data_IF_205495082761
#
_entry.id   IF_205495082761
#
_cell.length_a   1.000
_cell.length_b   1.000
_cell.length_c   1.000
_cell.angle_alpha   90.00
_cell.angle_beta   90.00
_cell.angle_gamma   90.00
#
_symmetry.space_group_name_H-M   'P 1'
#
loop_
_entity.id
_entity.type
_entity.pdbx_description
1 polymer ?
#
# COMPACT_ATOMS: atom_id res chain seq x y z
N UNK A 1 -11.05 -16.77 -0.34
CA UNK A 1 -9.86 -16.14 -0.23
C UNK A 1 -10.41 -14.73 -0.75
N UNK A 2 -10.68 -13.60 0.25
CA UNK A 2 -10.77 -12.35 -0.62
C UNK A 2 -9.75 -11.57 -1.03
N UNK A 3 -9.79 -11.50 -2.50
CA UNK A 3 -8.35 -10.53 -2.95
C UNK A 3 -8.37 -9.36 -2.96
N UNK A 4 -7.87 -8.69 -1.77
CA UNK A 4 -7.49 -6.93 -1.63
C UNK A 4 -7.15 -6.57 -2.77
N UNK A 5 -7.37 -5.34 -2.79
CA UNK A 5 -6.83 -4.44 -3.47
C UNK A 5 -5.85 -3.38 -3.11
N UNK A 6 -4.81 -3.48 -2.94
CA UNK A 6 -3.85 -3.27 -2.30
C UNK A 6 -2.37 -1.88 -3.36
N UNK A 7 -1.96 -0.59 -2.74
CA UNK A 7 -1.28 -0.10 -3.01
C UNK A 7 0.10 -0.11 -1.95
N UNK A 8 1.22 -0.45 -2.65
CA UNK A 8 2.10 -0.60 -2.04
C UNK A 8 3.26 0.30 -2.26
N UNK A 9 4.03 1.20 -1.53
CA UNK A 9 4.61 2.04 -1.89
C UNK A 9 6.62 1.28 -2.08
N UNK A 10 7.58 2.38 -2.51
CA UNK A 10 8.76 1.98 -3.07
C UNK A 10 9.35 0.75 -1.26
N UNK A 11 8.99 1.43 -0.24
CA UNK A 11 9.76 0.51 0.42
C UNK A 11 9.40 -1.02 0.73
N UNK A 12 8.11 -1.21 -0.14
CA UNK A 12 7.94 -2.49 0.42
C UNK A 12 8.14 -3.38 -1.02
N UNK A 13 9.12 -3.27 -1.94
CA UNK A 13 9.20 -3.93 -3.21
C UNK A 13 9.05 -5.51 -3.03
N UNK A 14 9.76 -5.90 -1.97
CA UNK A 14 10.17 -7.18 -1.55
C UNK A 14 8.66 -8.40 -1.03
N UNK A 15 7.71 -7.12 -0.65
CA UNK A 15 6.12 -7.33 -0.11
C UNK A 15 5.32 -8.06 -1.64
N UNK A 16 5.62 -6.68 -2.37
CA UNK A 16 4.69 -6.77 -3.27
C UNK A 16 4.84 -8.28 -4.32
N UNK A 17 5.77 -8.84 -4.39
CA UNK A 17 6.09 -10.20 -4.88
C UNK A 17 5.09 -11.30 -4.05
N UNK A 18 5.31 -10.94 -2.88
CA UNK A 18 4.00 -11.84 -1.98
C UNK A 18 2.87 -12.03 -2.28
N UNK A 19 1.89 -10.59 -2.55
CA UNK A 19 1.21 -10.14 -2.09
C UNK A 19 0.37 -10.49 -3.59
N UNK A 20 1.29 -10.30 -4.47
CA UNK A 20 1.08 -10.80 -6.10
C UNK A 20 0.73 -12.68 -6.58
N UNK A 21 1.83 -12.89 -5.94
CA UNK A 21 2.08 -14.69 -5.66
C UNK A 21 0.70 -14.94 -5.07
N UNK A 22 -0.22 -14.72 -4.01
CA UNK A 22 -0.90 -14.66 -3.22
C UNK A 22 -2.19 -14.05 -4.19
N UNK A 23 -2.09 -13.53 -5.02
CA UNK A 23 -3.57 -13.57 -5.43
C UNK A 23 -4.03 -12.07 -5.33
N UNK A 24 -3.48 -10.98 -4.63
CA UNK A 24 -4.26 -9.62 -4.31
C UNK A 24 -3.44 -8.58 -5.85
N UNK A 25 -4.52 -7.65 -5.84
CA UNK A 25 -4.44 -7.20 -7.25
C UNK A 25 -3.83 -6.00 -6.19
N UNK A 26 -2.53 -6.00 -6.47
CA UNK A 26 -1.25 -4.92 -5.70
C UNK A 26 -0.61 -4.20 -6.81
N UNK A 27 -0.96 -3.04 -6.45
CA UNK A 27 -0.18 -1.39 -7.65
C UNK A 27 1.19 -1.27 -6.49
N UNK A 28 2.45 -1.15 -7.32
CA UNK A 28 3.54 -0.84 -6.63
C UNK A 28 3.64 0.68 -6.98
N UNK A 29 3.90 1.63 -6.12
CA UNK A 29 4.17 2.69 -6.83
C UNK A 29 5.29 3.00 -7.77
N UNK A 30 6.14 2.93 -7.17
CA UNK A 30 7.45 2.83 -8.44
C UNK A 30 7.21 2.01 -10.16
N UNK A 31 6.17 1.31 -9.70
CA UNK A 31 5.43 -0.23 -11.22
C UNK A 31 5.27 1.14 -12.04
N UNK A 32 4.05 1.92 -11.25
CA UNK A 32 2.87 2.97 -11.88
C UNK A 32 2.96 4.42 -11.52
N UNK A 33 4.86 4.87 -11.55
CA UNK A 33 5.12 6.26 -11.80
C UNK A 33 4.83 7.20 -10.49
N UNK A 34 4.56 6.27 -9.37
CA UNK A 34 4.01 7.21 -7.82
C UNK A 34 5.33 7.71 -7.56
N UNK A 35 6.00 8.98 -7.35
CA UNK A 35 7.33 9.16 -6.70
C UNK A 35 6.81 10.25 -5.00
N UNK A 36 6.06 10.57 -5.79
CA UNK A 36 5.14 11.25 -4.30
C UNK A 36 4.56 11.12 -3.57
N UNK A 37 4.20 10.95 -1.79
CA UNK A 37 3.48 10.47 -0.93
C UNK A 37 2.01 11.08 -1.42
N UNK A 38 1.93 12.57 -1.74
CA UNK A 38 0.40 12.96 -2.06
C UNK A 38 -0.08 12.11 -3.30
N UNK A 39 0.79 11.91 -4.11
CA UNK A 39 0.26 11.65 -5.67
C UNK A 39 -0.42 9.74 -5.16
N UNK A 40 0.69 9.17 -4.40
CA UNK A 40 0.49 8.06 -3.57
C UNK A 40 -0.97 7.63 -2.62
N UNK A 41 -1.08 8.85 -1.97
CA UNK A 41 -2.26 9.17 -1.12
C UNK A 41 -3.78 9.24 -2.44
N UNK A 42 -3.37 10.29 -3.59
CA UNK A 42 -4.57 10.21 -4.40
C UNK A 42 -4.99 9.16 -5.09
N UNK A 43 -3.99 8.61 -5.76
CA UNK A 43 -4.55 6.91 -6.41
C UNK A 43 -4.65 6.23 -5.74
N UNK A 44 -4.33 6.15 -3.64
CA UNK A 44 -4.77 4.95 -2.97
C UNK A 44 -6.24 5.42 -2.71
N UNK A 45 -7.15 6.74 -2.52
CA UNK A 45 -7.84 7.07 -2.22
C UNK A 45 -9.43 6.92 -3.61
N UNK A 46 -8.82 7.50 -4.91
CA UNK A 46 -9.22 7.69 -5.89
C UNK A 46 -9.68 6.38 -6.53
N UNK A 47 -8.58 5.17 -6.48
CA UNK A 47 -8.93 3.58 -6.32
C UNK A 47 -9.76 2.94 -5.81
N UNK A 48 -9.82 3.79 -4.38
CA UNK A 48 -10.26 2.71 -3.19
C UNK A 48 -9.37 1.32 -2.56
N UNK A 49 -8.27 1.89 -3.21
CA UNK A 49 -6.94 0.82 -2.34
C UNK A 49 -6.27 0.82 -1.22
N UNK A 50 -6.30 -0.02 -0.48
CA UNK A 50 -5.82 0.51 1.28
C UNK A 50 -4.11 0.26 0.76
N UNK A 51 -3.61 1.11 1.24
CA UNK A 51 -2.16 1.83 1.07
C UNK A 51 -1.25 0.87 2.49
N UNK A 52 -0.35 0.09 1.79
CA UNK A 52 0.97 -0.38 2.21
C UNK A 52 1.98 0.33 2.33
N UNK A 53 2.58 1.02 3.79
CA UNK A 53 3.86 1.51 3.98
C UNK A 53 4.59 1.17 5.08
N UNK A 54 5.96 1.53 5.11
CA UNK A 54 6.27 1.40 6.56
C UNK A 54 7.05 2.91 7.37
N UNK A 55 6.12 3.37 6.61
CA UNK A 55 6.37 4.95 6.85
C UNK A 55 4.38 5.36 7.79
N UNK A 56 4.46 5.70 8.72
CA UNK A 56 3.91 5.92 10.18
C UNK A 56 3.35 7.42 9.68
N UNK A 57 4.18 8.24 8.86
CA UNK A 57 3.67 9.51 8.51
C UNK A 57 2.66 9.25 6.94
N UNK A 58 3.16 8.49 6.34
CA UNK A 58 2.39 8.31 5.15
C UNK A 58 0.94 7.35 5.53
N UNK A 59 1.23 6.19 6.04
CA UNK A 59 0.10 5.20 6.71
C UNK A 59 -1.49 6.41 7.70
N UNK A 60 -0.71 6.68 8.36
CA UNK A 60 -1.57 7.61 9.14
C UNK A 60 -2.63 8.34 8.33
N UNK A 61 -2.49 9.28 7.73
CA UNK A 61 -2.65 10.32 6.59
C UNK A 61 -3.76 9.17 6.02
N UNK A 62 -3.86 7.86 5.81
CA UNK A 62 -4.80 6.68 4.80
C UNK A 62 -6.00 6.00 5.67
N UNK A 63 -7.01 6.46 6.56
CA UNK A 63 -8.06 5.70 6.62
C UNK A 63 -9.61 6.11 5.55
N UNK A 64 -8.81 4.94 4.39
CA UNK A 64 -10.07 4.67 3.57
C UNK A 64 -10.36 3.13 3.90
N UNK A 65 -11.33 2.47 3.72
CA UNK A 65 -11.75 1.51 4.01
C UNK A 65 -10.47 0.37 3.99
N UNK A 66 -10.10 0.28 5.66
CA UNK A 66 -9.72 -0.98 5.37
C UNK A 66 -7.94 -0.44 5.90
N UNK A 67 -7.40 0.78 5.30
CA UNK A 67 -6.15 0.87 6.03
C UNK A 67 -5.85 -0.26 7.59
N UNK A 68 -4.95 -1.06 6.70
CA UNK A 68 -3.92 -1.72 7.80
C UNK A 68 -2.80 -0.86 8.03
N UNK A 69 -2.80 -0.91 9.02
CA UNK A 69 -1.62 0.28 9.91
C UNK A 69 -0.97 -1.43 10.22
N UNK A 70 0.52 -1.41 9.59
CA UNK A 70 1.20 -2.68 10.33
C UNK A 70 1.73 -2.40 11.38
N UNK A 71 1.01 -2.27 12.44
CA UNK A 71 1.39 -2.03 13.49
C UNK A 71 2.42 -3.33 14.31
N UNK A 72 3.59 -3.25 14.07
CA UNK A 72 4.29 -4.58 14.74
C UNK A 72 5.42 -4.98 14.25
N UNK A 73 6.33 -4.61 14.09
CA UNK A 73 7.78 -5.37 14.28
C UNK A 73 8.73 -4.64 15.27
N UNK A 74 8.05 -5.12 16.17
CA UNK A 74 9.16 -4.53 17.70
C UNK A 74 9.50 -5.57 17.91
N UNK A 75 11.25 -5.74 17.65
CA UNK A 75 11.78 -6.79 18.62
C UNK A 75 12.40 -5.71 19.88
#
# INVERSE_FOLDING_TARGET
MSRERLLADAMLGRLVSYLRMCGHDTVYAPDAGLEEDDDIRAVAREEGRRLLTRDRELGSAHRGRGGAHLEGYRR
#
